data_IF_966059472331
#
_entry.id   IF_966059472331
#
_cell.length_a   1.000
_cell.length_b   1.000
_cell.length_c   1.000
_cell.angle_alpha   90.00
_cell.angle_beta   90.00
_cell.angle_gamma   90.00
#
_symmetry.space_group_name_H-M   'P 1'
#
loop_
_entity.id
_entity.type
_entity.pdbx_description
1 polymer ?
#
# COMPACT_ATOMS: atom_id res chain seq x y z
N UNK A 1 -5.75 -52.63 11.25
CA UNK A 1 -4.16 -53.17 12.29
C UNK A 1 -3.62 -51.62 13.10
N UNK A 2 -2.88 -51.89 14.12
CA UNK A 2 -3.11 -51.23 15.44
C UNK A 2 -1.24 -50.81 14.89
N UNK A 3 -0.95 -49.64 14.94
CA UNK A 3 0.20 -48.72 14.76
C UNK A 3 0.79 -48.44 15.95
N UNK A 4 1.77 -49.71 16.31
CA UNK A 4 2.50 -49.02 17.67
C UNK A 4 3.11 -48.11 17.61
N UNK A 5 2.87 -47.04 18.12
CA UNK A 5 3.92 -45.61 18.43
C UNK A 5 4.59 -46.03 19.16
N UNK A 6 5.80 -45.59 18.46
CA UNK A 6 6.96 -45.11 19.96
C UNK A 6 7.15 -43.99 20.55
N UNK A 7 6.14 -43.44 21.22
CA UNK A 7 6.58 -42.26 22.20
C UNK A 7 7.78 -42.51 22.75
N UNK A 8 8.54 -41.56 22.88
CA UNK A 8 9.46 -41.53 23.48
C UNK A 8 9.24 -41.00 25.64
N UNK A 9 7.67 -40.44 25.41
CA UNK A 9 7.47 -39.86 27.36
C UNK A 9 5.28 -40.11 26.63
N UNK A 10 5.04 -41.21 26.83
CA UNK A 10 3.43 -41.63 26.57
C UNK A 10 2.83 -40.63 27.72
N UNK A 11 3.57 -39.99 28.68
CA UNK A 11 2.67 -39.22 29.47
C UNK A 11 2.73 -37.72 29.38
N UNK A 12 3.55 -37.48 28.57
CA UNK A 12 3.58 -36.09 27.84
C UNK A 12 2.70 -35.98 27.02
N UNK A 13 2.43 -37.27 25.94
CA UNK A 13 1.79 -37.42 24.43
C UNK A 13 -0.07 -37.34 25.34
N UNK A 14 0.04 -38.06 25.66
CA UNK A 14 -1.37 -38.54 26.78
C UNK A 14 -2.05 -36.90 27.36
N UNK A 15 -1.08 -36.25 27.99
CA UNK A 15 -1.78 -35.03 28.51
C UNK A 15 -1.90 -34.36 27.16
N UNK A 16 -0.83 -33.53 25.95
CA UNK A 16 -1.22 -33.13 24.98
C UNK A 16 -2.34 -33.80 23.77
N UNK A 17 -2.73 -35.35 24.22
CA UNK A 17 -3.89 -35.79 23.36
C UNK A 17 -5.24 -35.15 23.99
N UNK A 18 -5.27 -35.72 25.24
CA UNK A 18 -6.28 -34.95 26.30
C UNK A 18 -6.99 -33.47 26.10
N UNK A 19 -6.26 -32.85 25.85
CA UNK A 19 -6.00 -30.91 26.30
C UNK A 19 -7.12 -30.98 24.74
N UNK A 20 -8.20 -29.76 25.14
CA UNK A 20 -8.87 -29.68 23.74
C UNK A 20 -8.50 -27.73 23.87
N UNK A 21 -8.52 -27.65 22.98
CA UNK A 21 -8.40 -26.17 22.57
C UNK A 21 -9.98 -25.34 22.27
N UNK A 22 -10.46 -26.39 22.48
CA UNK A 22 -12.22 -26.44 22.04
C UNK A 22 -12.92 -25.93 23.48
N UNK A 23 -13.08 -24.89 24.13
CA UNK A 23 -13.89 -24.53 25.50
C UNK A 23 -15.27 -24.79 25.01
N UNK A 24 -15.71 -26.13 26.18
CA UNK A 24 -16.99 -26.73 25.90
C UNK A 24 -18.34 -25.83 25.98
N UNK A 25 -18.03 -24.60 26.70
CA UNK A 25 -19.15 -23.63 27.22
C UNK A 25 -19.15 -22.21 25.74
N UNK A 26 -18.29 -22.17 24.54
CA UNK A 26 -17.96 -21.08 23.78
C UNK A 26 -18.76 -21.51 22.32
N UNK A 27 -19.75 -20.75 22.81
CA UNK A 27 -20.18 -20.45 21.23
C UNK A 27 -19.76 -20.69 19.66
N UNK A 28 -18.60 -20.04 20.49
CA UNK A 28 -17.74 -20.05 18.83
C UNK A 28 -16.33 -20.66 19.32
N UNK A 29 -16.20 -21.54 19.17
CA UNK A 29 -14.72 -22.73 19.76
C UNK A 29 -13.62 -21.83 19.27
N UNK A 30 -12.34 -22.68 19.21
CA UNK A 30 -11.00 -22.50 18.94
C UNK A 30 -11.30 -22.79 17.49
N UNK A 31 -11.68 -24.46 16.55
CA UNK A 31 -11.51 -25.06 15.56
C UNK A 31 -12.54 -24.03 14.87
N UNK A 32 -13.66 -23.81 15.31
CA UNK A 32 -14.75 -22.96 14.42
C UNK A 32 -13.58 -21.45 13.64
N UNK A 33 -13.29 -20.75 14.88
CA UNK A 33 -12.39 -19.65 14.71
C UNK A 33 -11.27 -19.77 13.54
N UNK A 34 -10.45 -20.56 13.88
CA UNK A 34 -9.13 -21.36 12.19
C UNK A 34 -10.23 -21.42 11.45
N UNK A 35 -11.20 -22.16 11.30
CA UNK A 35 -11.52 -22.52 10.21
C UNK A 35 -12.20 -21.41 9.21
N UNK A 36 -12.79 -20.14 9.93
CA UNK A 36 -13.07 -18.76 9.87
C UNK A 36 -11.84 -18.06 9.15
N UNK A 37 -11.00 -17.62 9.66
CA UNK A 37 -10.02 -17.11 10.11
C UNK A 37 -9.09 -17.59 8.68
N UNK A 38 -8.71 -18.43 8.81
CA UNK A 38 -7.26 -19.17 7.20
C UNK A 38 -8.69 -19.60 6.36
N UNK A 39 -10.02 -19.79 6.28
CA UNK A 39 -10.67 -20.13 4.54
C UNK A 39 -10.90 -21.77 4.97
N UNK A 40 -10.89 -22.53 6.07
CA UNK A 40 -10.47 -24.06 5.78
C UNK A 40 -11.95 -24.24 6.18
N UNK A 41 -11.99 -25.69 5.99
CA UNK A 41 -13.50 -26.56 6.35
C UNK A 41 -12.62 -26.78 7.98
N UNK A 42 -13.97 -27.14 8.56
CA UNK A 42 -13.91 -27.67 9.96
C UNK A 42 -13.08 -28.81 10.31
N UNK A 43 -13.24 -29.92 9.39
CA UNK A 43 -12.56 -31.33 9.66
C UNK A 43 -10.90 -30.77 8.68
N UNK A 44 -10.59 -29.90 8.14
CA UNK A 44 -9.59 -29.68 7.82
C UNK A 44 -8.52 -29.05 9.43
N UNK A 45 -9.47 -27.70 9.90
CA UNK A 45 -9.13 -27.35 10.59
C UNK A 45 -9.09 -28.20 11.94
N UNK A 46 -10.17 -29.45 11.98
CA UNK A 46 -9.52 -30.31 13.13
C UNK A 46 -8.66 -31.39 12.82
N UNK A 47 -8.10 -31.75 11.97
CA UNK A 47 -6.79 -32.19 11.28
C UNK A 47 -5.73 -31.50 11.70
N UNK A 48 -6.08 -29.93 11.51
CA UNK A 48 -4.26 -29.21 11.54
C UNK A 48 -4.33 -28.99 13.07
N UNK A 49 -5.17 -29.29 13.66
CA UNK A 49 -5.17 -29.27 15.20
C UNK A 49 -4.62 -30.46 16.04
N UNK A 50 -4.99 -31.84 15.20
CA UNK A 50 -3.92 -33.16 15.44
C UNK A 50 -2.94 -32.92 15.17
N UNK A 51 -2.11 -32.73 14.01
CA UNK A 51 -0.73 -32.68 13.51
C UNK A 51 -0.15 -31.04 14.56
N UNK A 52 -0.39 -30.09 14.74
CA UNK A 52 -0.20 -28.94 15.48
C UNK A 52 0.18 -29.55 17.24
N UNK A 53 -0.54 -30.97 17.54
CA UNK A 53 -0.46 -31.55 19.15
C UNK A 53 0.77 -32.16 18.53
N UNK A 54 0.90 -33.11 17.32
CA UNK A 54 2.34 -33.88 16.91
C UNK A 54 3.57 -33.07 17.19
N UNK A 55 3.26 -31.80 16.17
CA UNK A 55 4.49 -30.97 16.62
C UNK A 55 4.58 -30.17 17.88
N UNK A 56 4.01 -29.78 18.77
CA UNK A 56 4.39 -29.69 19.93
C UNK A 56 5.07 -30.79 20.80
N UNK A 57 4.61 -32.05 20.81
CA UNK A 57 5.05 -32.85 21.24
C UNK A 57 6.62 -32.98 20.66
N UNK A 58 6.95 -33.08 18.90
CA UNK A 58 7.95 -33.06 18.90
C UNK A 58 9.22 -31.90 19.41
N UNK A 59 8.35 -30.94 19.53
CA UNK A 59 9.34 -29.55 20.62
C UNK A 59 9.45 -29.97 21.88
N UNK A 60 8.94 -30.75 22.42
CA UNK A 60 9.43 -30.62 24.08
C UNK A 60 10.23 -32.00 23.97
N UNK A 61 10.23 -33.61 22.71
CA UNK A 61 10.93 -34.32 23.05
C UNK A 61 12.47 -34.44 22.41
N UNK A 62 12.71 -33.55 21.47
CA UNK A 62 13.68 -33.51 20.62
C UNK A 62 14.66 -32.05 21.08
N UNK A 63 16.03 -31.98 21.12
CA UNK A 63 16.72 -31.21 21.84
C UNK A 63 16.56 -29.84 21.51
N UNK A 64 16.70 -29.29 19.71
CA UNK A 64 16.77 -28.53 19.38
C UNK A 64 15.45 -27.87 18.54
N UNK A 65 14.19 -28.73 19.86
CA UNK A 65 12.78 -28.62 19.15
C UNK A 65 12.87 -29.18 17.75
N UNK A 66 11.48 -28.59 17.25
CA UNK A 66 10.88 -28.88 16.08
C UNK A 66 10.36 -27.33 14.75
N UNK A 67 10.48 -27.42 13.74
CA UNK A 67 9.74 -26.60 12.66
C UNK A 67 8.79 -26.74 11.94
N UNK A 68 7.84 -25.90 12.43
CA UNK A 68 6.50 -26.49 12.00
C UNK A 68 6.08 -26.44 10.36
N UNK A 69 5.09 -26.75 9.88
CA UNK A 69 4.52 -26.14 8.37
C UNK A 69 4.05 -25.07 8.11
N UNK A 70 3.43 -24.65 7.27
CA UNK A 70 2.54 -23.21 7.32
C UNK A 70 1.09 -23.39 7.88
N UNK A 71 0.48 -24.58 7.77
CA UNK A 71 -0.74 -25.06 8.07
C UNK A 71 -0.27 -25.21 9.28
N UNK A 72 0.57 -25.97 10.55
CA UNK A 72 0.60 -25.81 11.56
C UNK A 72 1.18 -24.62 12.29
N UNK A 73 1.74 -24.12 11.93
CA UNK A 73 2.30 -22.71 12.45
C UNK A 73 1.15 -21.72 12.59
N UNK A 74 0.15 -21.47 11.56
CA UNK A 74 -0.87 -21.06 11.85
C UNK A 74 -2.12 -21.30 13.16
N UNK A 75 -1.83 -22.78 13.21
CA UNK A 75 -2.62 -23.18 14.73
C UNK A 75 -1.78 -22.94 15.77
N UNK A 76 -0.75 -22.77 15.90
CA UNK A 76 0.33 -22.48 16.76
C UNK A 76 -0.07 -20.78 17.16
N UNK A 77 0.08 -19.88 15.99
CA UNK A 77 0.43 -18.64 16.21
C UNK A 77 -1.26 -18.09 16.92
N UNK A 78 -1.99 -18.70 16.29
CA UNK A 78 -3.52 -18.54 16.91
C UNK A 78 -3.63 -19.07 18.12
N UNK A 79 -3.03 -20.06 18.91
CA UNK A 79 -2.69 -20.51 19.66
C UNK A 79 -2.17 -19.03 20.88
N UNK A 80 -1.06 -18.84 20.37
CA UNK A 80 -0.14 -18.27 21.17
C UNK A 80 -1.09 -16.72 21.44
N UNK A 81 -2.57 -16.17 20.78
CA UNK A 81 -2.59 -15.29 21.32
C UNK A 81 -4.45 -15.66 21.80
N UNK A 82 -4.35 -17.34 22.36
CA UNK A 82 -5.33 -17.67 23.54
C UNK A 82 -4.74 -17.27 24.80
N UNK A 83 -3.89 -16.72 25.12
CA UNK A 83 -2.87 -16.55 25.99
C UNK A 83 -3.27 -16.51 27.57
N UNK A 84 -4.16 -17.23 27.81
CA UNK A 84 -4.88 -17.53 29.04
C UNK A 84 -4.47 -19.46 29.32
N UNK A 85 -5.05 -19.96 28.05
CA UNK A 85 -5.17 -21.12 27.80
C UNK A 85 -3.47 -21.87 27.17
N UNK A 86 -3.03 -20.91 25.98
CA UNK A 86 -1.50 -21.19 26.11
C UNK A 86 -0.63 -20.87 27.17
N UNK A 87 -0.88 -19.93 28.31
CA UNK A 87 0.60 -19.83 29.26
C UNK A 87 0.00 -20.14 30.37
N UNK A 88 -0.88 -20.22 31.16
CA UNK A 88 -1.92 -20.39 32.01
C UNK A 88 -2.79 -21.48 32.18
N UNK A 89 -2.64 -22.57 31.02
CA UNK A 89 -3.40 -23.72 31.38
C UNK A 89 -2.23 -24.82 30.76
N UNK A 90 -1.95 -24.43 28.90
CA UNK A 90 -1.71 -25.62 28.05
C UNK A 90 0.07 -25.95 28.67
N UNK A 91 1.04 -24.47 28.78
CA UNK A 91 2.51 -24.40 29.04
C UNK A 91 3.01 -25.28 30.60
N UNK A 92 2.29 -24.67 31.54
CA UNK A 92 2.38 -25.37 32.87
C UNK A 92 1.58 -26.66 33.72
N UNK A 93 0.33 -26.98 32.90
CA UNK A 93 -0.21 -27.94 33.22
C UNK A 93 0.09 -29.02 32.66
N UNK A 94 0.01 -28.95 31.17
CA UNK A 94 -0.05 -30.17 30.09
C UNK A 94 0.98 -30.53 29.74
N UNK A 95 2.12 -29.03 29.21
CA UNK A 95 3.26 -29.57 29.02
C UNK A 95 4.15 -29.60 30.12
N UNK A 96 4.32 -28.86 31.23
CA UNK A 96 4.80 -28.70 32.24
C UNK A 96 5.88 -28.06 32.27
N UNK A 97 6.32 -27.52 30.72
CA UNK A 97 7.38 -26.45 30.30
C UNK A 97 6.72 -25.05 29.73
N UNK A 98 7.61 -24.29 29.87
CA UNK A 98 7.36 -23.03 28.43
C UNK A 98 7.74 -23.08 27.25
N UNK A 99 7.10 -23.38 25.93
CA UNK A 99 7.46 -23.17 24.90
C UNK A 99 7.17 -22.04 24.29
N UNK A 100 8.09 -21.46 24.10
CA UNK A 100 8.95 -19.74 23.27
C UNK A 100 8.82 -20.13 22.01
N UNK A 101 7.94 -19.35 20.91
CA UNK A 101 7.30 -18.95 19.43
C UNK A 101 8.82 -17.94 19.15
N UNK A 102 9.79 -18.31 18.44
CA UNK A 102 10.99 -17.37 18.24
C UNK A 102 10.74 -16.46 16.98
N UNK A 103 10.64 -15.22 16.58
CA UNK A 103 10.27 -14.73 15.19
C UNK A 103 12.08 -14.99 14.08
N UNK A 104 11.14 -15.50 12.99
CA UNK A 104 12.37 -15.64 12.13
C UNK A 104 13.25 -14.33 11.76
N UNK A 105 14.47 -13.96 11.80
CA UNK A 105 15.07 -12.64 11.34
C UNK A 105 15.16 -12.71 9.66
N UNK A 106 14.51 -13.60 8.84
CA UNK A 106 13.89 -13.54 7.38
C UNK A 106 15.44 -13.72 6.43
N UNK A 107 15.80 -12.81 5.53
CA UNK A 107 16.86 -12.95 4.47
C UNK A 107 16.88 -14.61 4.07
N UNK A 108 18.01 -15.05 2.94
CA UNK A 108 18.57 -16.00 2.33
C UNK A 108 19.14 -17.50 3.64
N UNK A 109 19.89 -16.86 4.30
CA UNK A 109 20.31 -18.29 5.20
C UNK A 109 19.28 -18.40 6.44
N UNK A 110 18.54 -17.59 6.79
CA UNK A 110 17.66 -18.42 7.78
C UNK A 110 16.79 -19.04 7.21
N UNK A 111 16.29 -18.61 5.74
CA UNK A 111 15.25 -19.42 4.98
C UNK A 111 16.35 -21.43 4.70
N UNK A 112 17.40 -21.15 3.90
CA UNK A 112 17.98 -22.49 3.92
C UNK A 112 17.95 -23.10 5.65
N UNK A 113 18.32 -22.69 6.48
CA UNK A 113 18.29 -22.90 7.87
C UNK A 113 16.75 -23.51 8.26
N UNK A 114 15.59 -22.90 8.18
CA UNK A 114 14.64 -23.48 8.16
C UNK A 114 13.91 -24.52 7.41
N UNK A 115 14.60 -24.42 6.07
CA UNK A 115 14.41 -25.15 5.44
C UNK A 115 14.61 -27.12 5.59
N UNK A 116 15.77 -26.78 6.01
CA UNK A 116 17.05 -28.29 6.28
C UNK A 116 15.99 -28.55 8.35
N UNK A 117 15.75 -27.49 8.80
CA UNK A 117 15.26 -28.01 10.21
C UNK A 117 14.05 -28.58 10.27
N UNK A 118 13.69 -28.16 9.28
CA UNK A 118 11.82 -28.30 8.75
C UNK A 118 12.28 -30.02 7.75
N UNK A 119 13.12 -30.22 7.18
CA UNK A 119 13.05 -31.75 6.73
C UNK A 119 14.11 -32.40 7.90
N UNK A 120 14.66 -31.50 9.11
CA UNK A 120 14.67 -33.33 10.16
C UNK A 120 13.86 -32.92 11.07
N UNK A 121 12.94 -32.02 11.11
CA UNK A 121 11.13 -31.92 11.88
C UNK A 121 10.58 -33.34 10.85
N UNK A 122 10.58 -33.60 9.76
CA UNK A 122 9.27 -34.51 8.75
C UNK A 122 10.23 -36.09 9.34
N UNK A 123 11.89 -36.28 9.43
CA UNK A 123 12.33 -37.53 10.03
C UNK A 123 12.14 -37.66 10.63
N UNK A 124 12.11 -36.39 12.19
CA UNK A 124 11.82 -36.95 13.63
C UNK A 124 10.53 -37.18 13.80
N UNK A 125 9.53 -36.76 13.28
CA UNK A 125 7.80 -37.12 12.65
C UNK A 125 7.52 -38.80 12.47
N UNK A 126 8.47 -39.23 11.15
CA UNK A 126 8.34 -40.64 10.91
C UNK A 126 8.85 -41.39 12.09
N UNK A 127 9.88 -41.27 12.31
CA UNK A 127 10.95 -42.21 13.34
C UNK A 127 9.95 -42.26 14.72
N UNK A 128 9.27 -41.14 15.28
CA UNK A 128 8.27 -40.69 16.28
C UNK A 128 7.34 -41.70 16.28
N UNK A 129 6.15 -41.00 15.45
CA UNK A 129 4.67 -41.19 14.83
C UNK A 129 4.82 -42.67 14.45
N UNK A 130 5.96 -43.18 13.69
CA UNK A 130 5.82 -44.28 12.53
C UNK A 130 4.76 -44.51 11.28
N UNK A 131 4.94 -42.95 11.13
CA UNK A 131 3.29 -42.59 9.81
C UNK A 131 3.89 -41.86 9.49
N UNK A 132 3.70 -41.42 7.70
CA UNK A 132 3.80 -40.50 7.63
C UNK A 132 2.99 -39.35 7.24
N UNK A 133 3.76 -37.83 7.34
CA UNK A 133 3.26 -37.05 7.74
C UNK A 133 1.81 -36.30 6.34
N UNK A 134 1.48 -36.18 7.39
CA UNK A 134 -0.21 -35.70 5.73
C UNK A 134 -0.13 -35.07 5.18
N UNK A 135 -0.15 -35.11 3.79
CA UNK A 135 0.82 -34.50 2.51
C UNK A 135 -0.37 -32.62 2.73
N UNK A 136 -1.57 -32.58 2.91
CA UNK A 136 -1.90 -32.04 2.70
C UNK A 136 -1.85 -30.90 3.82
N UNK A 137 -1.32 -31.36 4.90
CA UNK A 137 -1.31 -29.96 5.74
C UNK A 137 0.50 -29.93 6.07
N UNK A 138 1.34 -30.81 5.26
CA UNK A 138 2.85 -30.87 6.24
C UNK A 138 3.38 -30.03 4.81
N UNK A 139 2.86 -30.24 3.92
CA UNK A 139 3.82 -29.48 3.10
C UNK A 139 3.20 -28.54 1.74
N UNK A 140 3.67 -27.39 1.47
CA UNK A 140 3.64 -26.74 0.93
C UNK A 140 2.55 -27.03 -0.18
N UNK A 141 1.59 -25.95 -0.28
CA UNK A 141 0.45 -26.56 -1.67
C UNK A 141 1.20 -25.06 -3.21
N UNK A 142 1.88 -25.73 -3.39
CA UNK A 142 3.18 -24.95 -4.43
C UNK A 142 2.46 -24.15 -5.17
N UNK A 143 2.67 -22.78 -4.78
CA UNK A 143 1.87 -20.86 -4.99
C UNK A 143 1.53 -20.88 -6.33
N UNK A 144 0.46 -21.32 -7.01
CA UNK A 144 -0.57 -21.45 -7.84
C UNK A 144 -0.57 -19.60 -8.06
N UNK A 145 -0.46 -19.10 -7.11
CA UNK A 145 -1.06 -17.52 -7.06
C UNK A 145 -0.21 -16.68 -8.01
N UNK A 146 0.28 -16.94 -9.02
CA UNK A 146 1.34 -16.39 -10.07
C UNK A 146 0.21 -15.67 -11.29
N UNK A 147 -1.21 -16.40 -11.04
CA UNK A 147 -2.08 -16.04 -12.53
C UNK A 147 -2.84 -14.74 -11.87
N UNK A 148 -3.14 -14.46 -10.62
CA UNK A 148 -4.44 -13.76 -9.61
C UNK A 148 -3.86 -12.10 -9.59
N UNK A 149 -2.18 -12.12 -9.80
CA UNK A 149 -1.59 -10.88 -9.84
C UNK A 149 -1.34 -9.72 -11.27
N UNK A 150 -1.43 -10.65 -12.05
CA UNK A 150 -1.41 -10.63 -13.48
C UNK A 150 -2.63 -10.35 -13.85
N UNK A 151 -3.74 -11.04 -13.38
CA UNK A 151 -5.30 -10.08 -13.51
C UNK A 151 -5.89 -9.40 -13.25
N UNK A 152 -4.62 -9.16 -11.75
CA UNK A 152 -5.26 -7.78 -11.36
C UNK A 152 -4.83 -6.67 -12.03
N UNK A 153 -3.46 -6.99 -12.79
CA UNK A 153 -2.67 -5.95 -13.34
C UNK A 153 -3.40 -5.57 -14.77
N UNK A 154 -4.37 -6.33 -15.48
CA UNK A 154 -4.97 -5.80 -16.85
C UNK A 154 -5.95 -5.06 -16.22
N UNK A 155 -6.54 -5.65 -14.90
CA UNK A 155 -7.99 -4.63 -14.78
C UNK A 155 -7.73 -3.35 -14.73
N UNK A 156 -6.78 -2.30 -14.57
CA UNK A 156 -5.93 -1.24 -14.73
C UNK A 156 -5.96 -0.80 -16.13
N UNK A 157 -5.08 -1.35 -17.09
CA UNK A 157 -5.33 -1.22 -18.33
C UNK A 157 -6.42 -0.16 -19.06
N UNK A 158 -7.63 -0.79 -18.92
CA UNK A 158 -8.63 0.33 -19.68
C UNK A 158 -8.65 1.98 -19.16
N UNK A 159 -8.20 1.53 -18.11
CA UNK A 159 -8.25 3.09 -17.46
C UNK A 159 -6.78 3.95 -17.71
N UNK A 160 -5.69 3.29 -17.70
CA UNK A 160 -3.99 3.98 -18.46
C UNK A 160 -5.01 4.07 -20.37
N UNK A 161 -5.44 3.49 -20.60
CA UNK A 161 -6.01 3.12 -22.58
C UNK A 161 -6.50 4.92 -21.86
N UNK A 162 -7.66 4.43 -21.74
CA UNK A 162 -8.82 5.62 -22.10
C UNK A 162 -8.15 7.26 -21.34
N UNK A 163 -7.19 7.59 -20.21
CA UNK A 163 -6.45 8.29 -19.87
C UNK A 163 -4.94 8.92 -21.15
N UNK A 164 -5.01 8.01 -22.07
CA UNK A 164 -3.63 8.07 -22.93
C UNK A 164 -4.45 8.84 -24.34
N UNK A 165 -5.78 8.27 -24.24
CA UNK A 165 -6.29 8.59 -25.49
C UNK A 165 -7.18 9.75 -25.49
N UNK A 166 -7.62 10.32 -24.09
CA UNK A 166 -7.84 11.72 -23.70
C UNK A 166 -6.87 12.63 -24.12
N UNK A 167 -5.59 12.09 -23.34
CA UNK A 167 -4.54 12.94 -24.05
C UNK A 167 -4.66 13.26 -25.27
N UNK A 168 -4.51 12.84 -26.60
CA UNK A 168 -4.75 12.50 -27.52
C UNK A 168 -5.42 13.77 -28.31
N UNK A 169 -6.40 13.52 -27.76
CA UNK A 169 -7.72 14.33 -28.10
C UNK A 169 -7.54 16.39 -27.59
N UNK A 170 -6.98 16.29 -26.63
CA UNK A 170 -6.38 17.31 -25.93
C UNK A 170 -5.15 18.43 -26.82
N UNK A 171 -4.26 17.27 -27.44
CA UNK A 171 -3.61 17.39 -28.47
C UNK A 171 -3.58 18.48 -29.70
N UNK A 172 -4.82 17.60 -30.75
CA UNK A 172 -5.45 18.06 -31.44
C UNK A 172 -6.19 19.15 -31.86
N UNK A 173 -7.01 19.68 -30.49
CA UNK A 173 -7.16 21.07 -30.27
C UNK A 173 -6.62 21.79 -29.66
N UNK A 174 -5.27 21.61 -29.12
CA UNK A 174 -4.33 22.78 -28.93
C UNK A 174 -3.81 23.14 -30.02
N UNK A 175 -3.39 22.31 -30.73
CA UNK A 175 -2.77 22.33 -32.24
C UNK A 175 -3.48 22.95 -33.15
N UNK A 176 -4.66 23.16 -33.72
CA UNK A 176 -5.78 23.95 -34.42
C UNK A 176 -6.00 25.36 -33.70
N UNK A 177 -6.19 25.13 -32.54
CA UNK A 177 -6.08 26.33 -31.99
C UNK A 177 -4.65 27.30 -32.46
N UNK A 178 -3.61 26.87 -32.03
CA UNK A 178 -2.04 27.20 -32.25
C UNK A 178 -2.24 28.01 -33.70
N UNK A 179 -2.58 26.46 -34.59
CA UNK A 179 -2.93 26.97 -36.24
C UNK A 179 -3.35 28.07 -36.73
N UNK A 180 -4.51 28.49 -35.86
CA UNK A 180 -5.57 29.67 -36.49
C UNK A 180 -5.32 30.77 -35.45
N UNK A 181 -4.82 30.97 -34.48
CA UNK A 181 -4.61 31.74 -33.63
C UNK A 181 -3.07 32.98 -34.10
N UNK A 182 -1.67 31.79 -34.77
CA UNK A 182 -0.55 32.23 -35.15
C UNK A 182 -0.60 33.05 -35.99
N UNK A 183 -1.58 32.87 -37.07
CA UNK A 183 -1.14 33.82 -38.33
C UNK A 183 -2.33 35.04 -38.26
N UNK A 184 -3.28 34.77 -37.50
CA UNK A 184 -4.38 36.19 -37.13
C UNK A 184 -3.54 37.36 -36.21
N UNK A 185 -2.71 36.90 -34.70
CA UNK A 185 -1.26 37.39 -34.52
C UNK A 185 -0.18 38.35 -35.46
N UNK A 186 0.35 37.12 -35.96
CA UNK A 186 1.08 38.08 -37.27
C UNK A 186 0.50 38.59 -38.21
N UNK A 187 -0.53 38.56 -38.79
CA UNK A 187 -1.49 39.72 -39.37
C UNK A 187 -1.39 40.76 -38.42
N UNK A 188 -1.84 41.01 -37.36
CA UNK A 188 -1.77 41.99 -36.53
C UNK A 188 -0.96 42.68 -36.32
N UNK A 189 0.30 42.18 -35.79
CA UNK A 189 1.33 42.70 -35.77
C UNK A 189 2.04 43.63 -37.12
N UNK A 190 1.87 42.37 -38.55
CA UNK A 190 2.48 42.68 -39.57
C UNK A 190 1.14 44.12 -40.14
N UNK A 191 0.31 44.35 -40.08
CA UNK A 191 -0.94 45.81 -39.71
C UNK A 191 -0.15 46.74 -39.17
N UNK A 192 0.20 46.71 -38.06
CA UNK A 192 0.73 47.54 -36.86
C UNK A 192 2.12 47.66 -37.53
N UNK A 193 2.73 46.84 -37.78
CA UNK A 193 3.81 47.46 -38.50
C UNK A 193 3.80 48.31 -40.29
N UNK A 194 2.97 47.96 -40.89
CA UNK A 194 2.47 48.72 -42.12
C UNK A 194 2.12 50.10 -41.88
N UNK A 195 1.20 49.71 -40.50
CA UNK A 195 0.97 51.80 -39.87
C UNK A 195 1.63 52.06 -39.64
N UNK A 196 2.70 51.73 -38.42
CA UNK A 196 3.88 52.66 -38.25
C UNK A 196 4.82 52.95 -39.10
N UNK A 197 4.93 52.40 -40.27
CA UNK A 197 6.09 52.51 -41.60
C UNK A 197 5.00 53.87 -42.20
N UNK A 198 4.17 53.73 -42.35
CA UNK A 198 3.50 55.02 -43.48
C UNK A 198 2.95 55.94 -42.31
N UNK A 199 3.19 56.28 -40.61
CA UNK A 199 2.84 57.04 -40.11
C UNK A 199 5.02 57.58 -40.34
N UNK A 200 5.55 56.74 -40.53
CA UNK A 200 7.15 57.63 -40.86
C UNK A 200 7.17 58.00 -41.87
N UNK A 201 6.57 57.47 -43.08
CA UNK A 201 6.84 58.07 -44.46
C UNK A 201 6.49 59.38 -44.23
N UNK A 202 4.83 59.49 -44.01
CA UNK A 202 4.62 60.57 -43.34
C UNK A 202 5.02 61.95 -42.85
N UNK A 203 6.01 61.42 -41.62
CA UNK A 203 7.01 62.30 -41.24
C UNK A 203 8.08 62.75 -42.49
N UNK A 204 8.46 62.02 -42.89
CA UNK A 204 9.11 62.07 -43.95
C UNK A 204 9.11 63.23 -45.23
N UNK A 205 7.98 63.16 -45.82
CA UNK A 205 7.52 63.48 -46.83
C UNK A 205 6.64 65.11 -46.68
N UNK A 206 6.83 65.97 -45.31
CA UNK A 206 6.31 66.54 -44.79
C UNK A 206 7.16 67.96 -44.73
N UNK A 207 8.27 68.01 -45.65
CA UNK A 207 9.09 69.29 -45.46
C UNK A 207 9.22 69.50 -47.40
N UNK A 208 8.58 70.03 -48.34
CA UNK A 208 8.86 70.78 -49.18
C UNK A 208 7.46 71.75 -49.77
N UNK A 209 7.20 72.66 -49.98
CA UNK A 209 6.66 73.43 -50.95
C UNK A 209 5.27 74.88 -50.28
N UNK A 210 6.15 75.65 -50.13
CA UNK A 210 5.74 77.19 -50.03
C UNK A 210 4.69 77.87 -49.14
N UNK A 211 4.91 79.07 -49.35
CA UNK A 211 3.79 80.21 -48.25
C UNK A 211 3.16 81.19 -49.14
N UNK A 212 1.87 81.17 -48.54
CA UNK A 212 1.00 82.51 -48.51
C UNK A 212 1.00 82.64 -50.53
N UNK A 213 -0.35 82.68 -50.72
CA UNK A 213 -1.48 83.87 -50.95
C UNK A 213 -2.92 83.72 -51.20
N UNK A 214 -4.03 83.47 -49.76
CA UNK A 214 -4.97 84.53 -49.79
C UNK A 214 -6.09 83.80 -51.39
N UNK A 215 -7.83 83.47 -51.82
CA UNK A 215 -8.65 84.42 -50.87
C UNK A 215 -9.76 83.90 -51.17
N UNK A 216 -10.85 84.18 -50.05
CA UNK A 216 -11.74 83.55 -50.18
C UNK A 216 -13.22 82.39 -50.38
N UNK A 217 -13.96 82.25 -50.11
CA UNK A 217 -15.74 81.68 -50.15
C UNK A 217 -15.56 80.85 -51.19
N UNK A 218 -16.74 79.74 -51.40
CA UNK A 218 -17.95 79.18 -49.76
C UNK A 218 -18.38 77.96 -50.55
N UNK A 219 -19.19 77.40 -49.75
CA UNK A 219 -20.17 75.98 -48.95
C UNK A 219 -19.11 74.93 -49.36
N UNK A 220 -20.17 74.01 -48.48
CA UNK A 220 -21.29 73.70 -48.06
C UNK A 220 -21.38 72.38 -47.36
N UNK A 221 -22.14 72.07 -45.73
CA UNK A 221 -21.68 71.31 -44.98
C UNK A 221 -20.99 69.71 -44.88
N UNK A 222 -21.14 69.50 -43.15
CA UNK A 222 -21.58 69.43 -42.39
C UNK A 222 -21.10 68.25 -41.25
N UNK A 223 -21.31 68.85 -40.12
CA UNK A 223 -20.98 67.74 -38.58
C UNK A 223 -19.51 67.82 -38.59
N UNK A 224 -18.89 68.52 -37.37
CA UNK A 224 -19.31 68.63 -36.25
C UNK A 224 -18.94 67.32 -35.08
N UNK A 225 -17.92 67.06 -34.43
CA UNK A 225 -17.12 67.79 -33.44
C UNK A 225 -17.75 67.37 -31.84
N UNK A 226 -16.72 65.85 -31.54
CA UNK A 226 -15.83 66.27 -30.91
C UNK A 226 -16.31 66.61 -29.06
N UNK A 227 -15.51 65.85 -28.28
CA UNK A 227 -15.66 66.06 -26.68
C UNK A 227 -15.17 65.10 -26.61
N UNK A 228 -13.64 64.16 -25.28
CA UNK A 228 -13.37 65.74 -24.33
C UNK A 228 -13.72 65.63 -23.47
N UNK A 229 -13.84 65.30 -22.04
CA UNK A 229 -12.33 64.64 -21.65
C UNK A 229 -12.62 64.59 -20.35
N UNK A 230 -11.61 63.80 -19.32
CA UNK A 230 -11.32 64.05 -18.05
C UNK A 230 -12.15 63.78 -16.82
N UNK A 231 -11.33 63.14 -15.95
CA UNK A 231 -12.07 63.08 -14.60
C UNK A 231 -11.73 61.91 -14.00
N UNK A 232 -10.62 61.78 -12.68
CA UNK A 232 -11.33 62.35 -11.41
C UNK A 232 -12.07 61.83 -10.27
N UNK A 233 -11.41 61.23 -9.30
CA UNK A 233 -12.44 61.12 -8.30
C UNK A 233 -12.64 59.50 -8.20
N UNK A 234 -13.20 58.52 -7.42
CA UNK A 234 -12.71 58.55 -5.81
C UNK A 234 -13.84 58.04 -5.08
N UNK A 235 -13.78 57.27 -4.37
CA UNK A 235 -14.89 56.81 -3.25
C UNK A 235 -15.75 55.67 -3.73
N UNK A 236 -16.63 54.70 -3.16
CA UNK A 236 -15.89 54.39 -1.87
C UNK A 236 -16.94 53.46 -1.09
N UNK A 237 -16.68 52.91 -0.05
CA UNK A 237 -17.49 51.79 0.44
C UNK A 237 -17.16 50.06 0.24
N UNK A 238 -17.31 49.22 1.05
CA UNK A 238 -17.11 49.07 2.47
C UNK A 238 -17.75 47.50 3.06
N UNK A 239 -17.30 46.37 2.72
CA UNK A 239 -17.71 45.57 3.88
C UNK A 239 -16.69 44.48 3.62
N UNK A 240 -15.68 43.51 4.40
CA UNK A 240 -15.96 42.96 6.25
C UNK A 240 -17.00 42.12 5.99
N UNK A 241 -17.14 40.71 6.46
CA UNK A 241 -15.81 40.01 7.26
C UNK A 241 -16.10 38.50 7.13
N UNK A 242 -15.25 37.74 7.62
CA UNK A 242 -13.81 37.24 8.79
C UNK A 242 -12.86 36.27 7.71
N UNK A 243 -11.92 35.85 7.77
CA UNK A 243 -11.13 35.66 8.90
C UNK A 243 -10.94 34.29 9.98
N UNK A 244 -10.08 33.62 9.99
CA UNK A 244 -9.22 32.73 10.82
C UNK A 244 -9.98 30.79 10.76
N UNK A 245 -9.08 29.84 10.84
CA UNK A 245 -9.83 28.52 11.30
C UNK A 245 -8.56 27.54 11.51
N UNK A 246 -6.97 27.94 11.65
CA UNK A 246 -6.55 26.83 11.60
C UNK A 246 -6.28 25.87 10.56
N UNK A 247 -4.77 25.06 11.15
CA UNK A 247 -3.93 24.92 12.00
C UNK A 247 -3.60 23.72 12.26
N UNK A 248 -3.23 22.75 11.98
CA UNK A 248 -2.13 21.43 12.27
C UNK A 248 -0.98 21.13 11.67
N UNK A 249 -0.09 21.43 12.95
CA UNK A 249 1.67 21.73 11.98
C UNK A 249 2.43 20.18 12.72
N UNK A 250 3.55 19.87 12.30
CA UNK A 250 3.77 18.28 12.74
C UNK A 250 4.53 18.44 13.72
N UNK A 251 4.64 17.38 14.53
CA UNK A 251 5.99 17.16 15.80
C UNK A 251 6.12 15.85 14.99
N UNK A 252 7.51 15.54 15.86
CA UNK A 252 8.38 14.30 15.49
C UNK A 252 8.04 14.21 17.54
N UNK A 253 8.49 12.47 17.51
CA UNK A 253 8.79 11.95 18.79
C UNK A 253 9.59 10.59 18.62
N UNK A 254 11.00 10.71 19.09
CA UNK A 254 12.20 10.57 19.64
C UNK A 254 11.97 9.40 21.19
N UNK A 255 12.86 8.55 21.58
CA UNK A 255 13.20 8.16 22.34
C UNK A 255 12.40 7.19 23.54
N UNK A 256 12.99 6.25 24.38
CA UNK A 256 14.64 6.25 24.43
C UNK A 256 15.09 4.68 23.60
N UNK A 257 16.54 4.29 24.13
CA UNK A 257 17.49 4.50 25.16
C UNK A 257 17.04 3.37 26.21
N UNK A 258 17.72 2.67 26.85
CA UNK A 258 19.48 2.60 26.77
C UNK A 258 19.58 2.01 27.47
N UNK A 259 21.14 0.65 27.44
CA UNK A 259 21.11 -0.41 28.53
C UNK A 259 20.58 -1.47 28.09
N UNK A 260 21.92 -2.34 28.64
CA UNK A 260 23.06 -2.80 29.07
C UNK A 260 23.77 -3.62 29.28
N UNK A 261 24.87 -3.87 29.69
CA UNK A 261 25.79 -5.03 28.99
C UNK A 261 25.92 -5.92 30.33
N UNK A 262 25.95 -7.35 29.96
CA UNK A 262 25.99 -8.65 30.78
C UNK A 262 26.34 -10.12 30.81
N UNK A 263 27.58 -10.11 30.73
CA UNK A 263 28.07 -11.44 30.03
C UNK A 263 28.61 -12.12 31.18
N UNK A 264 28.68 -13.40 31.80
CA UNK A 264 28.78 -14.41 32.78
C UNK A 264 29.35 -15.88 32.27
N UNK A 265 29.96 -16.59 33.22
CA UNK A 265 30.25 -18.00 32.65
C UNK A 265 29.82 -18.95 33.88
N UNK A 266 30.04 -19.41 34.04
CA UNK A 266 30.19 -20.67 35.27
C UNK A 266 28.88 -21.02 36.03
N UNK A 267 28.49 -22.07 36.33
CA UNK A 267 29.34 -23.38 36.81
C UNK A 267 28.67 -24.88 36.43
#
# INVERSE_FOLDING_TARGET
METTILLQDDILWSRIQSFSLDASDADFPFSKKLAKEEHWTLDFAQKAIQEYKKFVYLCCILPNGASPSETVDKVWHMHLIYTQNYWDEFCPNILKRKLHHHPSKGGFNEKTKHRDWFSDTLKSYHEVFKQEAPKDIWFEKGKTGTRTIWLKRLRIIPLFVALFMLSSCLGEVLGTLASVALPVIGIFVFLQGIFSFFRFISFFRGDEGNIIIKKKDDGSLGGSSNGSSSGFSSDGGSSSCSSDGGGSGCSSGCGGGCGGCGGGCGS
#
